data_IF_433911663453
#
_entry.id   IF_433911663453
#
_cell.length_a   1.000
_cell.length_b   1.000
_cell.length_c   1.000
_cell.angle_alpha   90.00
_cell.angle_beta   90.00
_cell.angle_gamma   90.00
#
_symmetry.space_group_name_H-M   'P 1'
#
loop_
_entity.id
_entity.type
_entity.pdbx_description
1 polymer ?
#
# COMPACT_ATOMS: atom_id res chain seq x y z
N UNK A 1 3.12 -50.00 14.83
CA UNK A 1 2.79 -48.90 14.05
C UNK A 1 2.45 -47.64 15.00
N UNK A 2 3.15 -47.05 15.21
CA UNK A 2 3.70 -46.26 16.24
C UNK A 2 3.06 -44.63 15.93
N UNK A 3 2.38 -43.85 17.11
CA UNK A 3 2.46 -42.56 17.44
C UNK A 3 3.08 -41.18 17.09
N UNK A 4 3.73 -41.50 15.94
CA UNK A 4 4.64 -40.27 14.81
C UNK A 4 3.84 -39.36 14.18
N UNK A 5 2.33 -39.56 14.04
CA UNK A 5 1.24 -39.04 13.54
C UNK A 5 0.84 -37.69 14.51
N UNK A 6 1.64 -37.38 15.77
CA UNK A 6 1.30 -36.23 16.02
C UNK A 6 2.04 -35.08 15.66
N UNK A 7 2.80 -35.42 15.12
CA UNK A 7 4.12 -34.35 14.67
C UNK A 7 3.96 -33.20 13.36
N UNK A 8 2.77 -33.66 12.71
CA UNK A 8 2.91 -33.10 11.74
C UNK A 8 1.46 -31.77 12.13
N UNK A 9 1.84 -30.81 13.10
CA UNK A 9 1.89 -29.47 12.88
C UNK A 9 2.39 -29.40 12.05
N UNK A 10 1.86 -29.18 10.66
CA UNK A 10 2.50 -28.44 9.35
C UNK A 10 1.74 -26.78 10.13
N UNK A 11 2.54 -25.71 10.48
CA UNK A 11 2.59 -24.96 10.30
C UNK A 11 1.88 -24.39 9.70
N UNK A 12 0.44 -24.19 9.66
CA UNK A 12 -0.12 -23.25 8.54
C UNK A 12 0.46 -21.90 8.58
N UNK A 13 1.68 -21.63 8.69
CA UNK A 13 2.60 -20.32 7.80
C UNK A 13 1.72 -20.61 6.47
N UNK A 14 0.29 -20.39 6.16
CA UNK A 14 -0.37 -19.36 5.50
C UNK A 14 -0.18 -18.32 6.20
N UNK A 15 0.99 -17.63 5.95
CA UNK A 15 1.34 -16.50 5.46
C UNK A 15 0.01 -15.56 4.51
N UNK A 16 -0.79 -15.41 5.13
CA UNK A 16 -1.76 -14.32 4.27
C UNK A 16 -1.31 -13.02 3.67
N UNK A 17 -0.55 -13.73 2.78
CA UNK A 17 0.04 -12.36 1.83
C UNK A 17 -0.46 -11.36 1.52
N UNK A 18 -0.60 -10.60 2.36
CA UNK A 18 -1.57 -9.23 2.06
C UNK A 18 -1.11 -8.89 0.96
N UNK A 19 -1.84 -8.44 -0.04
CA UNK A 19 -1.52 -7.61 -1.01
C UNK A 19 -1.32 -6.32 -1.08
N UNK A 20 0.32 -5.94 -1.31
CA UNK A 20 0.55 -4.71 -0.84
C UNK A 20 0.39 -3.29 -2.77
N UNK A 21 0.07 -2.47 -2.57
CA UNK A 21 0.37 -1.67 -3.90
C UNK A 21 0.72 -0.49 -3.36
N UNK A 22 2.29 -0.19 -4.01
CA UNK A 22 2.82 0.95 -3.83
C UNK A 22 3.28 1.97 -4.94
N UNK A 23 2.85 3.14 -4.93
CA UNK A 23 2.80 4.09 -5.88
C UNK A 23 3.60 5.44 -5.30
N UNK A 24 4.64 6.13 -6.12
CA UNK A 24 5.57 6.81 -5.51
C UNK A 24 5.37 7.71 -6.76
N UNK A 25 5.16 9.03 -6.21
CA UNK A 25 4.93 10.57 -7.34
C UNK A 25 5.97 11.27 -6.72
N UNK A 26 6.89 11.61 -7.77
CA UNK A 26 7.86 12.33 -7.52
C UNK A 26 7.97 13.67 -8.19
N UNK A 27 7.98 15.02 -7.88
CA UNK A 27 7.73 16.12 -8.33
C UNK A 27 8.96 17.33 -8.19
N UNK A 28 9.29 18.02 -9.44
CA UNK A 28 10.40 19.28 -8.61
C UNK A 28 10.07 20.14 -8.11
N UNK A 29 10.31 20.24 -6.98
CA UNK A 29 9.84 21.71 -6.56
C UNK A 29 9.78 22.99 -7.05
N UNK A 30 10.80 23.43 -8.12
CA UNK A 30 10.75 24.92 -8.94
C UNK A 30 9.23 25.05 -9.66
N UNK A 31 8.65 23.71 -10.03
CA UNK A 31 7.18 23.41 -10.47
C UNK A 31 6.32 23.51 -9.19
N UNK A 32 6.07 24.62 -8.99
CA UNK A 32 4.60 24.60 -7.55
C UNK A 32 3.61 24.21 -8.07
N UNK A 33 2.77 22.84 -8.33
CA UNK A 33 1.97 22.44 -9.05
C UNK A 33 1.06 22.75 -8.35
N UNK A 34 -0.08 23.56 -8.64
CA UNK A 34 -1.04 23.84 -7.53
C UNK A 34 -2.61 22.85 -7.56
N UNK A 35 -2.27 21.91 -8.48
CA UNK A 35 -3.22 20.70 -9.02
C UNK A 35 -2.37 19.20 -8.00
N UNK A 36 -1.19 19.02 -7.53
CA UNK A 36 -0.44 18.56 -6.69
C UNK A 36 -1.43 17.56 -5.81
N UNK A 37 -2.10 18.82 -5.05
CA UNK A 37 -3.14 18.12 -3.43
C UNK A 37 -4.05 17.84 -3.97
N UNK A 38 -5.04 18.44 -5.15
CA UNK A 38 -6.33 17.60 -5.98
C UNK A 38 -6.10 15.89 -6.60
N UNK A 39 -4.66 16.03 -7.24
CA UNK A 39 -4.22 14.78 -7.96
C UNK A 39 -4.28 13.72 -6.60
N UNK A 40 -3.34 14.26 -5.74
CA UNK A 40 -3.37 12.90 -4.60
C UNK A 40 -4.87 12.79 -4.31
N UNK A 41 -5.90 13.62 -4.00
CA UNK A 41 -6.99 13.53 -3.51
C UNK A 41 -7.88 12.64 -4.41
N UNK A 42 -7.60 12.49 -5.96
CA UNK A 42 -8.34 11.71 -6.86
C UNK A 42 -7.81 10.58 -7.17
N UNK A 43 -6.96 10.68 -7.09
CA UNK A 43 -5.69 8.85 -6.91
C UNK A 43 -6.06 8.27 -6.12
N UNK A 44 -6.25 8.99 -4.55
CA UNK A 44 -6.85 8.22 -3.31
C UNK A 44 -8.01 7.77 -3.62
N UNK A 45 -9.20 8.42 -4.25
CA UNK A 45 -10.48 8.21 -4.62
C UNK A 45 -10.60 7.07 -5.61
N UNK A 46 -9.69 6.80 -6.38
CA UNK A 46 -9.88 6.01 -7.67
C UNK A 46 -9.41 4.20 -6.83
N UNK A 47 -8.16 4.90 -6.44
CA UNK A 47 -7.99 3.61 -5.50
C UNK A 47 -8.48 3.25 -4.52
N UNK A 48 -9.23 3.68 -4.00
CA UNK A 48 -10.83 3.31 -2.84
C UNK A 48 -11.60 2.68 -3.53
N UNK A 49 -12.24 3.78 -4.40
CA UNK A 49 -13.06 2.81 -5.64
C UNK A 49 -13.04 1.77 -5.84
N UNK A 50 -11.93 0.83 -6.28
CA UNK A 50 -11.28 -0.26 -7.00
C UNK A 50 -10.92 -1.06 -5.76
N UNK A 51 -9.86 -0.64 -5.20
CA UNK A 51 -9.63 -1.70 -3.44
C UNK A 51 -10.73 -2.05 -2.74
N UNK A 52 -11.59 -1.38 -2.59
CA UNK A 52 -12.86 -1.55 -1.45
C UNK A 52 -11.67 -1.55 -0.17
N UNK A 53 -10.85 -1.21 -0.05
CA UNK A 53 -10.43 -0.85 1.65
C UNK A 53 -10.11 0.53 1.74
N UNK A 54 -9.94 0.52 2.99
CA UNK A 54 -9.86 1.96 4.14
C UNK A 54 -8.17 1.63 4.55
N UNK A 55 -7.63 0.72 4.43
CA UNK A 55 -5.93 0.67 4.68
C UNK A 55 -5.50 1.70 4.09
N UNK A 56 -5.64 2.71 3.94
CA UNK A 56 -4.18 3.82 2.91
C UNK A 56 -3.31 4.44 3.86
N UNK A 57 -1.96 3.84 3.52
CA UNK A 57 -0.90 4.49 4.28
C UNK A 57 -0.56 6.00 3.26
N UNK A 58 -0.41 7.29 3.53
CA UNK A 58 -0.03 8.33 2.90
C UNK A 58 1.62 9.02 3.56
N UNK A 59 2.62 8.84 2.81
CA UNK A 59 3.69 9.28 3.16
C UNK A 59 4.56 10.15 2.76
N UNK A 60 4.06 11.63 3.10
CA UNK A 60 4.63 12.63 2.02
C UNK A 60 6.13 13.06 2.44
N UNK A 61 6.61 13.09 1.51
CA UNK A 61 8.68 13.17 2.00
C UNK A 61 8.85 14.83 1.13
N UNK A 62 9.52 15.65 1.60
CA UNK A 62 9.84 17.04 0.85
C UNK A 62 11.21 16.62 1.65
N UNK A 63 12.45 17.33 0.37
CA UNK A 63 13.80 16.80 0.55
C UNK A 63 13.67 18.57 -0.14
N UNK A 64 15.19 18.90 -0.16
CA UNK A 64 15.21 20.14 -0.18
C UNK A 64 15.45 20.76 -1.89
N UNK A 65 14.87 20.08 -2.62
CA UNK A 65 14.87 20.05 -4.13
C UNK A 65 13.47 19.42 -4.71
N UNK A 66 13.38 18.45 -4.06
CA UNK A 66 12.37 17.31 -5.07
C UNK A 66 11.50 17.14 -3.69
N UNK A 67 9.99 16.96 -4.14
CA UNK A 67 9.05 16.54 -3.42
C UNK A 67 8.19 15.06 -3.37
N UNK A 68 8.41 14.49 -3.06
CA UNK A 68 7.51 13.36 -2.92
C UNK A 68 6.90 12.69 -2.18
N UNK A 69 5.92 12.09 -2.66
CA UNK A 69 4.37 11.07 -1.97
C UNK A 69 4.79 9.67 -2.31
N UNK A 70 4.45 9.36 -1.51
CA UNK A 70 4.46 7.90 -1.73
C UNK A 70 3.02 7.27 -0.96
N UNK A 71 2.13 6.69 -1.85
CA UNK A 71 1.54 5.89 -0.91
C UNK A 71 1.50 4.48 -1.11
N UNK A 72 1.34 3.66 0.10
CA UNK A 72 1.24 2.42 0.28
C UNK A 72 0.12 2.13 0.57
N UNK A 73 -1.02 0.87 -0.17
CA UNK A 73 -2.29 0.12 0.24
C UNK A 73 -1.81 -0.42 0.62
N UNK A 74 -2.68 -1.30 1.55
CA UNK A 74 -2.99 -2.71 1.79
C UNK A 74 -4.20 -3.22 1.19
N UNK A 75 -4.27 -4.30 0.18
CA UNK A 75 -5.03 -4.82 -0.30
C UNK A 75 -5.65 -5.82 0.42
N UNK A 76 -6.76 -5.89 0.83
CA UNK A 76 -7.82 -6.72 1.72
C UNK A 76 -8.10 -7.90 0.95
N UNK A 77 -7.32 -8.92 1.10
CA UNK A 77 -7.83 -10.22 -0.21
C UNK A 77 -9.53 -10.58 0.59
N UNK A 78 -10.51 -10.09 0.00
CA UNK A 78 -11.62 -10.62 0.05
C UNK A 78 -12.07 -11.03 -1.24
N UNK A 79 -11.63 -12.42 -0.62
CA UNK A 79 -11.53 -13.61 -1.67
C UNK A 79 -13.28 -14.33 -1.88
#
# INVERSE_FOLDING_TARGET
MGILNYFVKKDNSARVATDRLQLILAHERTAKIPYMEQMKQEILAVVKKYTNTDNISIKADSNQDISTLEVEIILDNTK
#
